data_IF_907267118166
#
_entry.id   IF_907267118166
#
_cell.length_a   1.000
_cell.length_b   1.000
_cell.length_c   1.000
_cell.angle_alpha   90.00
_cell.angle_beta   90.00
_cell.angle_gamma   90.00
#
_symmetry.space_group_name_H-M   'P 1'
#
loop_
_entity.id
_entity.type
_entity.pdbx_description
1 polymer ?
#
# COMPACT_ATOMS: atom_id res chain seq x y z
N UNK A 1 22.20 -49.29 -32.97
CA UNK A 1 21.40 -48.87 -31.72
C UNK A 1 22.03 -47.46 -31.05
N UNK A 2 20.55 -46.56 -31.72
CA UNK A 2 20.64 -45.41 -31.41
C UNK A 2 20.15 -45.35 -29.63
N UNK A 3 20.95 -44.68 -28.78
CA UNK A 3 20.75 -44.50 -27.36
C UNK A 3 19.88 -43.24 -27.49
N UNK A 4 18.55 -43.29 -27.65
CA UNK A 4 18.02 -42.11 -27.48
C UNK A 4 17.48 -41.70 -25.46
N UNK A 5 18.12 -40.91 -25.46
CA UNK A 5 18.35 -40.18 -23.82
C UNK A 5 16.64 -39.91 -23.34
N UNK A 6 17.30 -40.27 -21.99
CA UNK A 6 15.64 -39.55 -21.76
C UNK A 6 15.18 -38.67 -21.99
N UNK A 7 13.48 -38.80 -22.47
CA UNK A 7 12.87 -37.70 -22.78
C UNK A 7 11.81 -37.56 -21.48
N UNK A 8 11.91 -35.82 -20.49
CA UNK A 8 11.07 -35.54 -19.99
C UNK A 8 10.16 -34.81 -20.17
N UNK A 9 8.62 -35.29 -19.86
CA UNK A 9 7.33 -34.61 -20.40
C UNK A 9 6.99 -34.25 -19.57
N UNK A 10 6.51 -32.56 -19.34
CA UNK A 10 6.04 -32.04 -18.32
C UNK A 10 4.42 -31.45 -18.94
N UNK A 11 3.51 -31.35 -18.13
CA UNK A 11 2.35 -30.91 -18.37
C UNK A 11 2.11 -29.83 -17.61
N UNK A 12 1.52 -28.76 -19.20
CA UNK A 12 1.32 -27.24 -18.53
C UNK A 12 -0.25 -27.35 -17.25
N UNK A 13 0.10 -26.56 -15.98
CA UNK A 13 -1.13 -26.10 -15.53
C UNK A 13 -2.16 -25.49 -15.79
N UNK A 14 -1.65 -24.59 -16.72
CA UNK A 14 -2.65 -24.04 -17.38
C UNK A 14 -3.92 -25.09 -18.42
N UNK A 15 -3.24 -26.30 -19.01
CA UNK A 15 -3.86 -26.93 -19.72
C UNK A 15 -5.06 -27.50 -18.74
N UNK A 16 -6.38 -27.83 -18.93
CA UNK A 16 -7.22 -28.19 -18.35
C UNK A 16 -7.32 -29.52 -18.66
N UNK A 17 -6.20 -30.36 -18.68
CA UNK A 17 -5.94 -31.52 -19.18
C UNK A 17 -6.49 -32.50 -18.35
N UNK A 18 -8.06 -32.89 -18.30
CA UNK A 18 -8.48 -33.42 -17.28
C UNK A 18 -7.63 -34.76 -17.24
N UNK A 19 -7.95 -35.64 -16.27
CA UNK A 19 -7.13 -36.37 -15.39
C UNK A 19 -7.40 -37.79 -16.50
N UNK A 20 -8.08 -38.07 -16.72
CA UNK A 20 -8.69 -38.74 -18.42
C UNK A 20 -7.79 -38.80 -19.50
N UNK A 21 -7.70 -37.28 -19.89
CA UNK A 21 -6.71 -37.45 -20.92
C UNK A 21 -5.23 -37.58 -20.51
N UNK A 22 -4.65 -37.12 -19.48
CA UNK A 22 -3.29 -37.39 -18.92
C UNK A 22 -3.43 -39.00 -18.93
N UNK A 23 -4.06 -39.85 -18.42
CA UNK A 23 -4.24 -41.08 -18.05
C UNK A 23 -3.72 -41.92 -19.61
N UNK A 24 -4.86 -41.42 -20.11
CA UNK A 24 -4.71 -42.27 -21.63
C UNK A 24 -3.28 -42.12 -22.48
N UNK A 25 -2.95 -41.13 -22.03
CA UNK A 25 -1.57 -41.05 -22.79
C UNK A 25 -0.59 -42.01 -21.84
N UNK A 26 -0.55 -41.89 -20.31
CA UNK A 26 0.10 -42.80 -19.86
C UNK A 26 0.28 -44.17 -20.39
N UNK A 27 -1.40 -44.59 -20.48
CA UNK A 27 -1.60 -46.28 -20.90
C UNK A 27 -0.84 -46.61 -22.03
N UNK A 28 -1.21 -45.57 -22.90
CA UNK A 28 -0.66 -45.45 -24.84
C UNK A 28 1.11 -45.23 -24.76
N UNK A 29 1.68 -44.64 -23.61
CA UNK A 29 2.97 -44.81 -23.74
C UNK A 29 3.37 -46.27 -22.82
N UNK A 30 3.04 -46.54 -21.41
CA UNK A 30 3.14 -47.81 -21.52
C UNK A 30 2.57 -49.38 -21.89
N UNK A 31 1.94 -49.26 -23.12
CA UNK A 31 1.67 -50.38 -24.19
C UNK A 31 2.78 -50.16 -25.52
N UNK A 32 3.70 -49.05 -25.08
CA UNK A 32 4.83 -49.08 -26.20
C UNK A 32 5.83 -49.99 -25.46
N UNK A 33 6.53 -50.84 -26.41
CA UNK A 33 7.62 -51.90 -25.94
C UNK A 33 9.11 -51.23 -26.47
N UNK A 34 9.31 -49.67 -27.04
CA UNK A 34 10.44 -48.95 -27.27
C UNK A 34 10.20 -47.81 -26.41
N UNK A 35 9.59 -47.72 -24.80
CA UNK A 35 9.32 -46.46 -24.14
C UNK A 35 9.50 -47.42 -22.71
N UNK A 36 10.39 -47.26 -21.93
CA UNK A 36 10.67 -47.31 -20.42
C UNK A 36 9.75 -46.06 -19.55
N UNK A 37 8.74 -46.23 -18.81
CA UNK A 37 8.10 -45.15 -17.88
C UNK A 37 8.82 -45.24 -16.33
N UNK A 38 9.44 -44.47 -16.02
CA UNK A 38 10.39 -44.29 -14.75
C UNK A 38 10.19 -42.86 -13.96
N UNK A 39 9.99 -43.06 -12.72
CA UNK A 39 9.80 -42.01 -11.66
C UNK A 39 11.21 -40.92 -12.45
N UNK A 40 10.84 -39.36 -11.81
CA UNK A 40 11.85 -38.77 -11.82
C UNK A 40 12.93 -38.91 -11.04
N UNK A 41 12.56 -39.40 -9.61
CA UNK A 41 13.84 -39.57 -9.06
C UNK A 41 14.63 -40.97 -9.74
N UNK A 42 13.82 -41.85 -10.07
CA UNK A 42 14.87 -42.83 -10.73
C UNK A 42 15.52 -42.28 -11.78
N UNK A 43 14.89 -41.72 -12.81
CA UNK A 43 15.37 -40.94 -13.96
C UNK A 43 16.76 -40.00 -13.51
N UNK A 44 16.49 -39.16 -12.55
CA UNK A 44 17.77 -38.33 -12.00
C UNK A 44 19.01 -39.68 -11.66
N UNK A 45 18.85 -40.60 -11.21
CA UNK A 45 19.61 -41.55 -10.63
C UNK A 45 20.40 -41.91 -11.95
N UNK A 46 19.94 -42.40 -13.11
CA UNK A 46 20.00 -43.14 -14.38
C UNK A 46 21.18 -42.60 -14.98
N UNK A 47 20.86 -40.79 -15.32
CA UNK A 47 21.71 -40.59 -16.33
C UNK A 47 22.65 -39.29 -15.59
N UNK A 48 23.85 -39.83 -15.35
CA UNK A 48 24.51 -38.67 -15.29
C UNK A 48 24.66 -37.43 -16.35
N UNK A 49 24.49 -36.41 -15.60
CA UNK A 49 24.24 -35.26 -16.57
C UNK A 49 25.49 -34.94 -16.77
N UNK A 50 25.85 -34.93 -17.56
CA UNK A 50 27.08 -34.26 -18.70
C UNK A 50 26.85 -32.57 -19.49
N UNK A 51 25.85 -32.02 -19.01
CA UNK A 51 25.21 -31.33 -19.68
C UNK A 51 25.88 -29.96 -18.17
N UNK A 52 26.55 -29.10 -19.13
CA UNK A 52 26.80 -27.72 -18.49
C UNK A 52 25.79 -26.78 -18.37
N UNK A 53 24.90 -26.78 -17.11
CA UNK A 53 23.87 -25.94 -17.28
C UNK A 53 24.78 -24.44 -17.65
N UNK A 54 24.02 -23.80 -19.05
CA UNK A 54 24.64 -22.68 -19.26
C UNK A 54 24.16 -21.51 -18.74
N UNK A 55 24.83 -20.73 -17.61
CA UNK A 55 24.04 -19.55 -16.69
C UNK A 55 24.68 -18.73 -17.91
N UNK A 56 23.52 -17.70 -18.33
CA UNK A 56 23.90 -16.61 -19.16
C UNK A 56 23.17 -15.69 -17.60
N UNK A 57 24.61 -14.83 -17.14
CA UNK A 57 24.56 -14.23 -16.06
C UNK A 57 22.85 -13.02 -16.36
N UNK A 58 22.02 -12.44 -15.20
CA UNK A 58 21.28 -11.40 -15.77
C UNK A 58 22.20 -9.84 -15.99
N UNK A 59 21.25 -9.49 -16.88
CA UNK A 59 22.41 -8.21 -17.32
C UNK A 59 21.89 -6.94 -16.38
N UNK A 60 22.65 -6.04 -16.08
CA UNK A 60 22.43 -4.92 -15.19
C UNK A 60 21.41 -4.43 -15.11
N UNK A 61 20.09 -4.06 -16.01
CA UNK A 61 19.31 -3.94 -15.80
C UNK A 61 17.75 -4.47 -15.09
N UNK A 62 17.95 -5.94 -15.50
CA UNK A 62 17.29 -7.05 -14.10
C UNK A 62 17.76 -7.48 -13.12
N UNK A 63 18.85 -6.91 -13.37
CA UNK A 63 19.24 -7.04 -11.63
C UNK A 63 19.07 -5.83 -10.83
N UNK A 64 19.28 -4.38 -11.60
CA UNK A 64 18.46 -3.13 -10.61
C UNK A 64 16.69 -3.12 -10.76
N UNK A 65 16.53 -3.54 -11.91
CA UNK A 65 14.63 -4.17 -11.10
C UNK A 65 14.68 -4.79 -10.51
N UNK A 66 15.13 -5.75 -9.59
CA UNK A 66 15.43 -6.82 -8.45
C UNK A 66 15.16 -6.50 -7.47
N UNK A 67 16.20 -5.43 -7.38
CA UNK A 67 16.80 -4.80 -6.42
C UNK A 67 15.87 -3.80 -6.24
N UNK A 68 15.35 -2.77 -6.94
CA UNK A 68 14.12 -1.77 -6.69
C UNK A 68 12.48 -2.74 -6.02
N UNK A 69 12.29 -3.70 -6.88
CA UNK A 69 11.29 -4.46 -6.45
C UNK A 69 11.63 -5.19 -5.10
N UNK A 70 12.29 -6.05 -4.88
CA UNK A 70 13.00 -6.11 -3.41
C UNK A 70 12.58 -4.74 -2.66
N UNK A 71 13.22 -3.41 -2.81
CA UNK A 71 12.47 -2.75 -1.83
C UNK A 71 11.38 -2.26 -1.85
N UNK A 72 10.32 -2.11 -2.82
CA UNK A 72 9.03 -1.94 -2.87
C UNK A 72 8.31 -3.17 -2.08
N UNK A 73 8.69 -4.39 -2.28
CA UNK A 73 7.95 -5.13 -1.60
C UNK A 73 8.16 -4.70 -0.06
N UNK A 74 9.21 -4.74 0.36
CA UNK A 74 9.59 -4.52 1.90
C UNK A 74 9.23 -3.36 2.31
N UNK A 75 8.47 -2.47 1.42
CA UNK A 75 7.97 -1.36 1.67
C UNK A 75 6.45 -1.57 2.24
N UNK A 76 5.67 -2.48 0.90
CA UNK A 76 4.32 -2.79 1.72
C UNK A 76 4.31 -4.07 2.42
N UNK A 77 5.39 -4.84 2.72
CA UNK A 77 5.61 -5.62 3.92
C UNK A 77 5.48 -4.89 5.34
N UNK A 78 6.33 -3.55 5.02
CA UNK A 78 6.01 -2.90 6.37
C UNK A 78 4.41 -2.37 6.53
N UNK A 79 4.25 -1.39 5.18
CA UNK A 79 3.08 -1.18 5.30
C UNK A 79 1.95 -1.80 5.71
N UNK A 80 1.62 -3.16 5.38
CA UNK A 80 0.86 -4.03 5.85
C UNK A 80 0.72 -3.93 7.56
N UNK A 81 1.45 -3.31 8.38
CA UNK A 81 1.16 -3.14 10.10
C UNK A 81 -0.01 -2.38 9.95
N UNK A 82 -0.46 -1.85 9.06
CA UNK A 82 -1.84 -0.98 9.83
C UNK A 82 -2.67 -1.27 8.78
N UNK A 83 -2.82 -2.81 7.97
CA UNK A 83 -3.91 -3.30 7.80
C UNK A 83 -4.46 -3.89 8.60
N UNK A 84 -5.36 -4.71 9.19
CA UNK A 84 -6.51 -5.32 9.65
C UNK A 84 -5.91 -6.47 9.85
N UNK A 85 -5.64 -7.43 9.16
CA UNK A 85 -5.31 -8.85 8.92
C UNK A 85 -3.82 -8.85 8.07
N UNK A 86 -2.65 -8.20 8.76
CA UNK A 86 -1.43 -7.93 7.97
C UNK A 86 -0.78 -9.21 7.29
N UNK A 87 -0.55 -10.69 7.83
CA UNK A 87 -0.13 -11.76 7.40
C UNK A 87 -0.97 -12.20 6.10
N UNK A 88 -2.16 -12.15 5.92
CA UNK A 88 -2.93 -12.48 5.06
C UNK A 88 -2.77 -11.38 3.70
N UNK A 89 -2.79 -10.10 4.40
CA UNK A 89 -2.34 -9.34 3.19
C UNK A 89 -1.36 -9.02 2.41
N UNK A 90 -0.18 -9.29 3.33
CA UNK A 90 1.42 -9.87 2.64
C UNK A 90 1.47 -11.39 2.15
N UNK A 91 0.35 -12.58 2.49
CA UNK A 91 0.52 -13.15 1.84
C UNK A 91 -0.32 -13.11 -0.04
N UNK A 92 -1.34 -12.49 -0.02
CA UNK A 92 -1.93 -12.39 -1.31
C UNK A 92 -0.80 -11.35 -2.08
N UNK A 93 -0.74 -10.13 -1.31
CA UNK A 93 0.35 -9.27 -2.54
C UNK A 93 1.53 -9.84 -2.91
N UNK A 94 2.79 -10.73 -1.65
CA UNK A 94 3.28 -11.83 -2.24
C UNK A 94 2.80 -13.39 -3.37
N UNK A 95 1.33 -13.68 -3.47
CA UNK A 95 0.72 -14.26 -4.54
C UNK A 95 0.91 -13.65 -5.62
N UNK A 96 0.51 -12.33 -5.61
CA UNK A 96 0.27 -11.29 -6.82
C UNK A 96 1.61 -11.20 -8.00
N UNK A 97 2.43 -11.13 -6.92
CA UNK A 97 4.20 -10.39 -7.12
C UNK A 97 4.55 -11.52 -8.08
N UNK A 98 4.46 -13.03 -6.93
CA UNK A 98 4.92 -13.99 -7.84
C UNK A 98 4.02 -14.51 -9.28
N UNK A 99 2.67 -14.40 -8.99
CA UNK A 99 1.61 -14.58 -10.49
C UNK A 99 2.74 -13.47 -11.88
N UNK A 100 3.22 -12.52 -11.51
CA UNK A 100 3.41 -11.53 -12.23
C UNK A 100 4.95 -12.35 -13.09
N UNK A 101 5.24 -13.09 -12.24
CA UNK A 101 6.84 -14.18 -12.68
C UNK A 101 6.72 -15.46 -13.34
N UNK A 102 5.70 -15.63 -14.33
CA UNK A 102 5.05 -16.77 -14.87
C UNK A 102 6.91 -17.27 -15.76
N UNK A 103 6.69 -18.36 -16.32
CA UNK A 103 7.68 -19.44 -16.99
C UNK A 103 7.79 -18.62 -18.13
N UNK A 104 6.89 -18.38 -18.98
CA UNK A 104 6.85 -17.25 -20.31
C UNK A 104 7.84 -16.39 -19.70
N UNK A 105 7.60 -15.24 -19.06
CA UNK A 105 8.08 -14.27 -18.76
C UNK A 105 9.88 -14.43 -18.29
N UNK A 106 10.02 -15.22 -17.72
CA UNK A 106 11.34 -15.74 -17.07
C UNK A 106 12.27 -16.07 -18.51
N UNK A 107 12.04 -16.45 -19.71
CA UNK A 107 12.86 -16.88 -20.85
C UNK A 107 12.95 -15.98 -21.49
N UNK A 108 12.52 -15.04 -21.20
CA UNK A 108 12.38 -13.50 -21.95
C UNK A 108 13.57 -12.06 -21.11
N UNK A 109 14.59 -11.73 -20.83
CA UNK A 109 15.17 -10.36 -20.29
C UNK A 109 14.63 -9.07 -20.05
N UNK A 110 13.57 -8.92 -21.80
CA UNK A 110 13.08 -7.74 -21.47
C UNK A 110 11.32 -8.15 -21.16
N UNK A 111 10.76 -9.35 -20.35
CA UNK A 111 9.86 -9.82 -19.90
C UNK A 111 10.08 -9.63 -18.71
N UNK A 112 10.98 -10.46 -18.23
CA UNK A 112 11.51 -10.05 -16.71
C UNK A 112 11.46 -8.19 -16.01
N UNK A 113 11.80 -7.35 -16.71
CA UNK A 113 11.96 -5.93 -16.24
C UNK A 113 10.92 -5.85 -16.79
N UNK A 114 9.55 -5.67 -17.64
CA UNK A 114 8.33 -5.48 -18.05
C UNK A 114 7.81 -5.97 -16.50
N UNK A 115 7.72 -7.41 -16.20
CA UNK A 115 7.47 -7.99 -14.92
C UNK A 115 7.46 -7.08 -13.79
N UNK A 116 8.79 -6.97 -13.36
CA UNK A 116 9.72 -5.87 -12.37
C UNK A 116 8.82 -4.53 -12.33
N UNK A 117 8.78 -4.10 -13.45
CA UNK A 117 8.29 -2.83 -13.54
C UNK A 117 6.41 -2.37 -13.10
N UNK A 118 5.99 -3.87 -13.14
CA UNK A 118 4.52 -3.36 -13.12
C UNK A 118 4.22 -4.26 -11.07
N UNK A 119 5.27 -4.73 -11.00
CA UNK A 119 5.38 -5.58 -9.75
C UNK A 119 5.64 -4.23 -8.85
N UNK A 120 6.53 -2.69 -9.29
CA UNK A 120 6.73 -2.08 -8.52
C UNK A 120 5.65 -0.99 -8.68
N UNK A 121 5.13 -0.75 -10.01
CA UNK A 121 3.76 0.40 -10.42
C UNK A 121 2.78 -0.29 -9.26
N UNK A 122 2.50 -1.70 -8.61
CA UNK A 122 1.09 -2.49 -7.94
C UNK A 122 1.59 -1.45 -6.40
N UNK A 123 3.40 -2.24 -5.95
CA UNK A 123 3.65 -1.96 -4.92
C UNK A 123 3.30 -0.25 -4.94
N UNK A 124 3.77 0.74 -5.16
CA UNK A 124 3.32 2.22 -5.35
C UNK A 124 2.02 2.44 -5.42
N UNK A 125 0.90 1.95 -5.93
CA UNK A 125 -0.45 1.82 -5.64
C UNK A 125 -1.00 1.64 -4.67
N UNK A 126 -0.45 0.48 -3.98
CA UNK A 126 -1.21 -0.16 -2.69
C UNK A 126 -0.39 1.42 -1.02
N UNK A 127 0.70 1.47 -1.51
CA UNK A 127 1.42 2.35 -0.67
C UNK A 127 0.67 3.83 -0.68
N UNK A 128 0.28 4.07 -2.19
CA UNK A 128 -0.49 5.37 -1.99
C UNK A 128 -2.33 5.64 -2.12
N UNK A 129 -2.47 4.29 -1.75
CA UNK A 129 -4.35 4.15 -1.59
C UNK A 129 -4.16 4.67 -0.38
N UNK A 130 -3.65 4.77 0.67
CA UNK A 130 -4.28 5.65 1.80
C UNK A 130 -3.62 6.71 2.08
N UNK A 131 -3.98 8.21 1.74
CA UNK A 131 -3.73 9.22 2.04
C UNK A 131 -5.09 10.05 3.06
N UNK A 132 -4.20 11.23 3.23
CA UNK A 132 -4.86 12.35 3.72
C UNK A 132 -5.71 13.09 2.15
N UNK A 133 -6.88 13.07 2.45
CA UNK A 133 -7.60 13.43 1.03
C UNK A 133 -7.64 15.00 1.12
N UNK A 134 -7.80 15.95 -0.35
CA UNK A 134 -7.80 17.01 -0.42
C UNK A 134 -9.15 17.37 0.24
N UNK A 135 -8.87 18.40 1.18
CA UNK A 135 -9.93 18.88 1.35
C UNK A 135 -9.92 20.33 1.09
N UNK A 136 -10.24 21.85 1.34
CA UNK A 136 -11.04 22.43 0.52
C UNK A 136 -9.89 23.22 1.37
N UNK A 137 -8.67 23.96 0.75
CA UNK A 137 -7.94 24.99 1.27
C UNK A 137 -8.01 26.20 2.38
N UNK A 138 -9.47 26.23 3.14
CA UNK A 138 -9.89 27.26 3.30
C UNK A 138 -11.25 26.74 4.79
N UNK A 139 -10.42 26.47 5.51
CA UNK A 139 -11.33 26.40 6.67
C UNK A 139 -11.20 27.05 7.80
N UNK A 140 -12.31 27.52 8.48
CA UNK A 140 -13.07 28.43 9.35
C UNK A 140 -13.06 27.94 10.81
N UNK A 141 -12.13 28.53 11.68
CA UNK A 141 -12.41 27.79 12.90
C UNK A 141 -12.63 28.77 13.87
N UNK A 142 -13.56 28.36 13.98
CA UNK A 142 -13.77 29.24 15.56
C UNK A 142 -13.90 28.80 17.02
N UNK A 143 -13.29 29.11 18.09
CA UNK A 143 -13.23 28.94 18.93
C UNK A 143 -13.45 27.65 19.88
N UNK A 144 -13.44 26.24 19.23
CA UNK A 144 -13.63 25.47 19.92
C UNK A 144 -13.97 24.13 18.69
N UNK A 145 -14.38 24.16 17.62
CA UNK A 145 -14.27 23.03 16.31
C UNK A 145 -12.62 22.81 16.12
N UNK A 146 -12.46 20.85 16.21
CA UNK A 146 -11.62 20.71 16.20
C UNK A 146 -11.29 20.55 14.25
N UNK A 147 -10.12 20.73 13.94
CA UNK A 147 -9.54 20.78 12.36
C UNK A 147 -10.21 19.62 11.96
N UNK A 148 -11.15 19.83 11.09
CA UNK A 148 -11.48 18.48 10.27
C UNK A 148 -9.78 18.00 9.26
N UNK A 149 -9.54 16.28 9.51
CA UNK A 149 -9.12 15.94 8.59
C UNK A 149 -9.95 14.99 7.80
N UNK A 150 -9.94 14.21 6.27
CA UNK A 150 -10.33 13.24 5.73
C UNK A 150 -8.99 12.81 5.61
N UNK A 151 -9.16 11.31 5.78
CA UNK A 151 -8.33 10.36 5.50
C UNK A 151 -9.46 9.40 4.53
N UNK A 152 -8.93 8.83 3.05
CA UNK A 152 -9.05 7.52 2.22
C UNK A 152 -8.42 6.47 2.40
N UNK A 153 -9.29 5.54 2.41
CA UNK A 153 -8.24 4.16 2.32
C UNK A 153 -9.32 3.73 1.20
N UNK A 154 -8.06 3.57 -0.13
CA UNK A 154 -8.70 2.99 -1.46
C UNK A 154 -8.62 1.51 -1.82
N UNK A 155 -7.92 0.44 -0.95
CA UNK A 155 -7.88 -0.38 -0.44
C UNK A 155 -9.11 -1.37 -0.54
N UNK A 156 -9.16 -2.62 -0.47
CA UNK A 156 -10.40 -3.40 -0.35
C UNK A 156 -10.33 -3.96 1.14
N UNK A 157 -9.19 -3.93 2.12
CA UNK A 157 -9.07 -3.94 3.19
C UNK A 157 -9.29 -2.70 4.06
N UNK A 158 -9.78 -2.97 5.65
CA UNK A 158 -9.80 -1.91 6.63
C UNK A 158 -8.32 -1.71 7.02
N UNK A 159 -8.01 -0.30 7.07
CA UNK A 159 -6.87 0.29 8.00
C UNK A 159 -7.05 1.07 9.23
N UNK A 160 -5.71 1.15 10.25
CA UNK A 160 -5.69 2.07 10.66
C UNK A 160 -4.60 2.49 11.23
N UNK A 161 -4.63 4.13 11.05
CA UNK A 161 -3.47 4.81 11.45
C UNK A 161 -3.88 5.81 12.19
N UNK A 162 -2.72 6.47 12.55
CA UNK A 162 -2.48 7.88 13.50
C UNK A 162 -2.69 9.42 12.64
N UNK A 163 -3.18 10.12 13.07
CA UNK A 163 -3.42 11.43 12.21
C UNK A 163 -2.85 12.37 13.51
N UNK A 164 -1.95 13.20 13.05
CA UNK A 164 -1.17 14.07 13.88
C UNK A 164 -1.29 15.57 13.04
N UNK A 165 -1.13 16.88 13.63
CA UNK A 165 -0.72 18.06 13.14
C UNK A 165 -0.19 18.80 13.63
N UNK A 166 0.37 19.86 12.70
CA UNK A 166 1.37 20.48 13.52
C UNK A 166 1.24 22.24 12.92
N UNK A 167 0.75 22.79 13.63
CA UNK A 167 0.91 24.47 13.20
C UNK A 167 2.18 24.67 12.68
N UNK A 168 2.28 25.82 11.58
CA UNK A 168 3.42 26.25 11.51
C UNK A 168 3.94 27.62 12.05
N UNK A 169 3.03 28.03 12.80
CA UNK A 169 3.02 29.19 13.26
C UNK A 169 2.31 29.14 14.79
N UNK A 170 2.33 30.47 15.72
CA UNK A 170 1.79 29.99 17.24
C UNK A 170 0.44 30.48 17.24
N UNK A 171 -0.52 30.87 16.12
CA UNK A 171 -1.80 31.34 15.96
C UNK A 171 -2.58 30.13 16.27
N UNK A 172 -2.33 29.09 16.27
CA UNK A 172 -3.20 27.85 16.26
C UNK A 172 -2.93 26.62 17.51
N UNK A 173 -3.58 26.65 18.36
CA UNK A 173 -3.04 25.30 19.01
C UNK A 173 -3.62 24.04 19.01
N UNK A 174 -2.95 22.61 19.19
CA UNK A 174 -3.74 21.56 18.89
C UNK A 174 -4.14 21.17 20.38
N UNK A 175 -4.80 20.97 20.77
CA UNK A 175 -5.18 20.67 22.36
C UNK A 175 -5.08 19.19 22.65
N UNK A 176 -5.18 18.40 21.63
CA UNK A 176 -5.55 17.18 21.60
C UNK A 176 -4.32 16.62 21.02
N UNK A 177 -3.70 15.21 21.72
CA UNK A 177 -2.54 14.71 21.17
C UNK A 177 -2.47 13.64 19.87
N UNK A 178 -2.12 13.24 18.71
CA UNK A 178 -2.82 12.12 17.91
C UNK A 178 -3.52 11.81 17.96
N UNK A 179 -4.52 11.13 16.91
CA UNK A 179 -6.06 10.29 16.88
C UNK A 179 -5.88 9.48 15.68
N UNK A 180 -6.05 8.22 16.68
CA UNK A 180 -6.35 7.17 16.13
C UNK A 180 -7.73 7.30 15.15
N UNK A 181 -7.71 6.43 13.92
CA UNK A 181 -8.85 5.80 13.03
C UNK A 181 -8.70 4.81 12.61
N UNK A 182 -9.78 4.06 12.45
CA UNK A 182 -9.74 2.89 11.74
C UNK A 182 -10.72 3.17 10.39
N UNK A 183 -10.50 3.22 9.17
CA UNK A 183 -10.96 3.50 7.82
C UNK A 183 -11.68 2.08 7.37
N UNK A 184 -12.60 2.02 6.80
CA UNK A 184 -12.86 0.74 6.43
C UNK A 184 -12.50 0.40 4.70
N UNK A 185 -12.72 -0.72 4.07
CA UNK A 185 -12.56 -0.78 2.67
C UNK A 185 -13.03 0.39 2.03
N UNK A 186 -12.04 0.98 0.97
CA UNK A 186 -12.85 1.50 -0.22
C UNK A 186 -13.71 3.17 0.59
N UNK A 187 -13.13 3.49 1.55
CA UNK A 187 -14.20 4.76 2.47
C UNK A 187 -13.31 5.85 2.69
N UNK A 188 -13.69 6.61 3.28
CA UNK A 188 -13.14 7.74 3.54
C UNK A 188 -13.79 8.22 5.18
N UNK A 189 -12.71 8.66 6.05
CA UNK A 189 -13.09 8.94 7.63
C UNK A 189 -12.68 10.62 7.98
N UNK A 190 -13.68 11.35 8.27
CA UNK A 190 -13.47 12.82 8.66
C UNK A 190 -12.62 12.26 10.17
N UNK A 191 -11.46 12.84 10.91
CA UNK A 191 -11.13 13.19 11.89
C UNK A 191 -11.10 14.76 12.40
N UNK A 192 -11.69 14.50 13.92
CA UNK A 192 -11.47 15.96 14.33
C UNK A 192 -10.18 16.37 15.12
N UNK A 193 -8.74 16.81 14.87
CA UNK A 193 -8.21 16.92 15.92
C UNK A 193 -8.32 18.40 16.87
N UNK A 194 -8.78 18.41 18.18
CA UNK A 194 -9.03 19.28 19.24
C UNK A 194 -7.89 20.35 18.84
N UNK A 195 -8.44 21.97 18.74
CA UNK A 195 -7.66 22.76 18.17
C UNK A 195 -8.50 24.07 19.10
N UNK A 196 -7.57 25.35 19.17
CA UNK A 196 -8.20 26.30 19.39
C UNK A 196 -7.37 27.29 18.89
N UNK A 197 -7.49 28.07 18.18
CA UNK A 197 -7.64 29.50 18.08
C UNK A 197 -6.69 30.52 18.87
N UNK A 198 -5.61 30.78 18.81
CA UNK A 198 -4.97 31.82 19.91
C UNK A 198 -5.44 33.24 19.35
N UNK A 199 -5.33 33.82 18.16
CA UNK A 199 -5.65 35.20 17.58
C UNK A 199 -6.40 34.49 16.17
N UNK A 200 -6.60 35.55 15.79
CA UNK A 200 -6.78 35.93 14.41
C UNK A 200 -6.09 35.76 13.33
N UNK A 201 -6.20 35.48 12.41
CA UNK A 201 -5.11 35.30 11.16
C UNK A 201 -5.40 33.75 10.34
N UNK A 202 -4.32 33.73 9.38
CA UNK A 202 -4.02 32.68 8.98
C UNK A 202 -3.22 31.69 8.60
N UNK A 203 -3.13 30.31 9.10
CA UNK A 203 -2.28 29.28 9.78
C UNK A 203 -2.30 28.64 8.73
N UNK A 204 -1.05 27.63 8.48
CA UNK A 204 -0.59 26.73 7.48
C UNK A 204 -0.36 25.32 8.53
N UNK A 205 -1.49 24.46 8.77
CA UNK A 205 -1.25 23.26 9.58
C UNK A 205 -0.64 22.28 8.76
N UNK A 206 0.53 21.22 8.93
CA UNK A 206 1.38 20.27 8.38
C UNK A 206 0.67 19.02 9.45
N UNK A 207 0.11 18.15 8.42
CA UNK A 207 -1.13 17.12 8.76
C UNK A 207 -0.27 16.17 8.15
N UNK A 208 -0.16 14.82 8.92
CA UNK A 208 0.87 13.80 9.19
C UNK A 208 -0.24 11.99 9.44
N UNK A 209 0.28 11.33 8.29
CA UNK A 209 -0.66 10.32 8.81
C UNK A 209 0.39 8.93 9.30
N UNK A 210 0.56 8.10 10.15
CA UNK A 210 1.49 7.36 10.66
C UNK A 210 0.22 6.16 11.41
N UNK A 211 1.21 4.84 10.79
CA UNK A 211 1.42 3.61 11.00
C UNK A 211 1.65 3.39 12.31
N UNK A 212 1.48 1.87 13.10
CA UNK A 212 2.11 1.79 14.54
C UNK A 212 3.66 1.47 14.12
N UNK A 213 4.42 2.22 15.37
CA UNK A 213 5.72 2.39 15.48
C UNK A 213 6.23 3.63 14.86
N UNK A 214 5.12 4.39 14.20
CA UNK A 214 5.63 5.92 13.38
C UNK A 214 5.51 5.68 12.52
N UNK A 215 5.65 4.61 11.44
CA UNK A 215 5.48 4.61 9.95
C UNK A 215 4.68 5.69 9.34
N UNK A 216 5.54 6.39 8.51
CA UNK A 216 4.90 7.35 7.42
C UNK A 216 3.59 6.37 6.70
N UNK A 217 2.60 7.04 6.48
CA UNK A 217 1.62 6.74 5.59
C UNK A 217 1.32 7.70 4.37
N UNK A 218 1.39 7.02 3.36
CA UNK A 218 0.79 8.53 2.26
C UNK A 218 2.00 9.37 2.35
N UNK A 219 1.17 10.66 1.82
CA UNK A 219 2.41 11.97 1.81
C UNK A 219 1.63 13.16 2.55
N UNK A 220 1.95 13.87 3.44
CA UNK A 220 2.43 14.53 4.61
C UNK A 220 1.42 15.52 3.77
N UNK A 221 0.64 16.52 4.31
CA UNK A 221 -0.35 17.43 3.67
C UNK A 221 -0.10 18.73 4.44
N UNK A 222 0.32 20.31 3.85
CA UNK A 222 0.11 20.81 4.66
C UNK A 222 -1.63 21.73 4.37
N UNK A 223 -2.36 22.11 5.15
CA UNK A 223 -3.69 22.88 4.97
C UNK A 223 -3.67 24.16 5.87
N UNK A 224 -4.34 25.27 4.41
CA UNK A 224 -4.40 26.40 4.74
C UNK A 224 -5.86 26.74 5.80
N UNK A 225 -6.14 27.22 7.53
CA UNK A 225 -6.60 27.13 8.20
C UNK A 225 -6.76 28.79 8.39
N UNK A 226 -7.97 29.39 8.20
CA UNK A 226 -8.46 30.99 8.67
C UNK A 226 -9.14 30.55 9.95
N UNK A 227 -8.34 31.66 11.18
CA UNK A 227 -8.54 31.51 12.18
C UNK A 227 -9.52 32.81 12.67
N UNK A 228 -10.54 32.62 13.49
CA UNK A 228 -11.42 33.97 13.80
C UNK A 228 -11.95 33.53 15.21
N UNK A 229 -10.85 34.09 15.94
CA UNK A 229 -11.22 34.22 17.33
C UNK A 229 -12.14 35.12 17.88
N UNK A 230 -13.37 34.61 18.50
CA UNK A 230 -14.60 35.43 18.71
C UNK A 230 -14.58 36.43 20.34
N UNK A 231 -13.51 37.89 19.84
CA UNK A 231 -12.81 38.38 20.78
C UNK A 231 -14.00 39.59 20.69
N UNK A 232 -14.60 39.73 19.66
CA UNK A 232 -15.75 41.35 19.31
C UNK A 232 -16.77 41.45 20.06
N UNK A 233 -17.49 39.12 19.93
CA UNK A 233 -18.80 39.37 21.14
C UNK A 233 -18.42 39.69 22.40
N UNK A 234 -17.43 39.43 22.93
CA UNK A 234 -17.42 39.91 24.63
C UNK A 234 -17.08 41.42 24.89
N UNK A 235 -16.72 41.98 24.13
CA UNK A 235 -15.91 43.68 23.74
C UNK A 235 -17.73 43.87 23.48
N UNK A 236 -17.95 43.67 22.45
CA UNK A 236 -19.63 44.48 21.84
C UNK A 236 -20.44 43.96 23.08
N UNK A 237 -20.34 43.19 24.04
CA UNK A 237 -21.46 42.90 25.15
C UNK A 237 -21.25 44.11 25.97
N UNK A 238 -19.48 43.79 26.64
CA UNK A 238 -19.39 44.89 27.77
C UNK A 238 -19.13 46.35 27.46
N UNK A 239 -19.12 46.68 25.66
CA UNK A 239 -19.48 47.86 25.34
C UNK A 239 -21.32 48.38 25.96
N UNK A 240 -22.00 47.71 25.27
CA UNK A 240 -22.98 47.84 24.94
C UNK A 240 -23.72 47.89 26.95
N UNK A 241 -23.03 46.54 27.54
CA UNK A 241 -23.51 47.32 28.63
C UNK A 241 -23.04 48.58 29.66
N UNK A 242 -22.26 48.84 29.33
CA UNK A 242 -21.56 50.09 29.64
C UNK A 242 -22.51 51.31 29.31
N UNK A 243 -22.56 50.92 28.09
CA UNK A 243 -23.77 52.19 26.89
C UNK A 243 -25.09 52.18 27.63
N UNK A 244 -25.32 51.21 28.53
CA UNK A 244 -26.93 51.08 29.22
C UNK A 244 -26.26 51.46 30.30
N UNK A 245 -25.99 50.97 31.12
CA UNK A 245 -25.32 51.74 32.71
C UNK A 245 -25.02 53.12 32.54
N UNK A 246 -24.44 53.57 31.87
CA UNK A 246 -24.30 55.41 31.36
C UNK A 246 -25.60 55.82 31.03
N UNK A 247 -26.09 55.25 30.22
CA UNK A 247 -27.24 55.68 29.70
C UNK A 247 -28.41 55.96 30.77
N UNK A 248 -28.58 54.79 31.58
CA UNK A 248 -29.44 54.82 32.44
C UNK A 248 -29.19 55.31 33.96
N UNK A 249 -28.31 56.21 33.83
CA UNK A 249 -27.38 56.63 35.11
C UNK A 249 -27.59 58.18 35.27
N UNK A 250 -28.41 58.97 33.99
CA UNK A 250 -28.52 60.52 34.09
C UNK A 250 -30.11 60.44 34.25
#
# INVERSE_FOLDING_TARGET
ATSVGPLIVTASRDENTGTTRLASLLDELERRADVDLVGISTAMQTAPSTGSLSTEPLGDAALRAFEELVSAEAAVSEFAEIVAEPEDFRADHRLDLLSTFTAGTVEDRVGITVAAGTAIENAESILAAVQIAEGSDLLILSNSTGLPVSVSNALDVAVTATVSGRPLRPLLRLTGGPVEVTIGPGSSHTVYLPAEAVTNGQVSVLVQLRGAGGLPVGTDRVIQVDLQAQWETVGTIILIGLAVVFGAGI
#
